data_IF_907130377878
#
_entry.id   IF_907130377878
#
_cell.length_a   1.000
_cell.length_b   1.000
_cell.length_c   1.000
_cell.angle_alpha   90.00
_cell.angle_beta   90.00
_cell.angle_gamma   90.00
#
_symmetry.space_group_name_H-M   'P 1'
#
loop_
_entity.id
_entity.type
_entity.pdbx_description
1 polymer ?
#
# COMPACT_ATOMS: atom_id res chain seq x y z
N UNK A 1 32.68 13.78 -19.35
CA UNK A 1 32.27 13.46 -20.95
C UNK A 1 31.02 12.91 -20.73
N UNK A 2 30.20 13.62 -20.41
CA UNK A 2 28.71 13.27 -20.13
C UNK A 2 27.81 12.50 -20.74
N UNK A 3 28.19 10.78 -20.29
CA UNK A 3 27.38 10.23 -21.13
C UNK A 3 25.71 10.21 -21.00
N UNK A 4 25.76 10.58 -22.14
CA UNK A 4 23.73 10.59 -22.21
C UNK A 4 23.26 9.12 -22.03
N UNK A 5 22.95 8.72 -21.16
CA UNK A 5 22.28 7.72 -20.98
C UNK A 5 20.96 8.04 -21.49
N UNK A 6 20.37 6.64 -22.14
CA UNK A 6 18.99 6.68 -22.98
C UNK A 6 18.02 6.83 -22.42
N UNK A 7 17.26 7.34 -22.78
CA UNK A 7 15.61 7.76 -22.41
C UNK A 7 14.82 6.65 -21.74
N UNK A 8 15.36 5.08 -23.09
CA UNK A 8 14.74 4.59 -22.89
C UNK A 8 15.63 3.33 -21.65
N UNK A 9 16.96 3.43 -21.15
CA UNK A 9 17.35 3.46 -20.33
C UNK A 9 16.50 3.81 -18.94
N UNK A 10 16.95 4.63 -18.83
CA UNK A 10 15.99 5.79 -17.75
C UNK A 10 14.69 5.10 -17.55
N UNK A 11 13.58 5.15 -18.55
CA UNK A 11 12.52 4.51 -18.53
C UNK A 11 12.41 3.30 -17.81
N UNK A 12 13.48 2.22 -18.87
CA UNK A 12 13.47 0.92 -18.15
C UNK A 12 14.18 0.73 -16.50
N UNK A 13 15.08 1.53 -16.37
CA UNK A 13 15.33 1.62 -14.45
C UNK A 13 13.74 1.87 -13.77
N UNK A 14 13.66 3.29 -14.15
CA UNK A 14 12.16 3.49 -12.88
C UNK A 14 11.26 2.38 -13.26
N UNK A 15 11.12 1.66 -13.99
CA UNK A 15 9.98 0.52 -14.31
C UNK A 15 10.72 -0.64 -13.83
N UNK A 16 11.48 -0.80 -13.59
CA UNK A 16 11.79 -2.07 -12.61
C UNK A 16 11.69 -1.51 -11.38
N UNK A 17 12.02 -0.47 -10.93
CA UNK A 17 11.70 -0.02 -9.40
C UNK A 17 9.87 0.27 -8.91
N UNK A 18 9.37 0.75 -10.01
CA UNK A 18 8.23 0.46 -9.36
C UNK A 18 7.50 -0.89 -9.80
N UNK A 19 7.92 -1.97 -10.52
CA UNK A 19 7.47 -2.97 -10.17
C UNK A 19 7.70 -4.09 -9.00
N UNK A 20 9.17 -3.57 -8.07
CA UNK A 20 9.56 -3.80 -6.90
C UNK A 20 8.84 -3.44 -6.12
N UNK A 21 8.62 -2.30 -5.60
CA UNK A 21 7.63 -1.51 -4.96
C UNK A 21 6.08 -1.45 -4.89
N UNK A 22 5.63 -2.20 -6.33
CA UNK A 22 4.38 -2.68 -5.94
C UNK A 22 4.25 -4.09 -5.40
N UNK A 23 5.68 -5.14 -6.15
CA UNK A 23 5.51 -5.96 -5.42
C UNK A 23 5.36 -6.49 -4.08
N UNK A 24 5.94 -5.43 -3.39
CA UNK A 24 6.21 -5.06 -1.49
C UNK A 24 4.26 -4.47 -1.16
N UNK A 25 4.46 -3.45 -1.75
CA UNK A 25 3.58 -2.66 -1.29
C UNK A 25 1.87 -3.59 -1.12
N UNK A 26 1.76 -4.25 -2.43
CA UNK A 26 0.27 -4.65 -2.96
C UNK A 26 0.15 -6.01 -1.37
N UNK A 27 1.03 -6.77 -1.46
CA UNK A 27 0.73 -7.17 -0.21
C UNK A 27 0.76 -7.36 1.24
N UNK A 28 1.35 -6.34 1.72
CA UNK A 28 1.32 -5.12 2.76
C UNK A 28 0.00 -4.89 2.72
N UNK A 29 -0.74 -4.17 1.58
CA UNK A 29 -2.17 -3.55 1.93
C UNK A 29 -3.09 -4.87 1.76
N UNK A 30 -2.85 -5.42 1.50
CA UNK A 30 -3.87 -6.58 1.64
C UNK A 30 -3.79 -7.58 2.72
N UNK A 31 -2.70 -8.13 3.15
CA UNK A 31 -2.25 -9.00 4.22
C UNK A 31 -2.44 -8.03 5.98
N UNK A 32 -1.73 -6.62 5.77
CA UNK A 32 -1.43 -5.73 6.98
C UNK A 32 -2.48 -4.91 7.00
N UNK A 33 -2.11 -4.04 6.07
CA UNK A 33 -2.94 -3.03 6.33
C UNK A 33 -4.23 -3.24 5.82
N UNK A 34 -5.39 -4.33 6.30
CA UNK A 34 -6.26 -4.22 6.48
C UNK A 34 -7.36 -3.17 6.49
N UNK A 35 -8.67 -2.73 5.85
CA UNK A 35 -8.76 -1.24 6.70
C UNK A 35 -9.83 -2.17 7.51
N UNK A 36 -9.93 -1.65 9.03
CA UNK A 36 -10.25 -2.35 10.08
C UNK A 36 -11.58 -1.97 9.84
N UNK A 37 -12.65 -2.63 8.93
CA UNK A 37 -13.75 -2.52 8.77
C UNK A 37 -14.54 -2.84 10.10
N UNK A 38 -14.23 -2.00 11.12
CA UNK A 38 -14.67 -2.51 12.60
C UNK A 38 -16.26 -2.20 12.37
N UNK A 39 -16.82 -3.24 11.94
CA UNK A 39 -18.15 -3.66 12.19
C UNK A 39 -18.91 -3.38 13.51
N UNK A 40 -18.92 -1.92 13.90
CA UNK A 40 -18.97 -1.51 14.93
C UNK A 40 -20.58 -1.67 15.62
N UNK A 41 -21.38 -3.19 16.17
CA UNK A 41 -22.40 -3.39 16.21
C UNK A 41 -21.90 -4.20 17.68
N UNK A 42 -21.00 -3.75 18.42
CA UNK A 42 -20.81 -4.08 20.25
C UNK A 42 -20.58 -3.18 20.79
N UNK A 43 -20.68 -1.53 20.29
CA UNK A 43 -21.19 -0.57 20.92
C UNK A 43 -22.60 -0.28 21.37
N UNK A 44 -23.35 -1.95 21.56
CA UNK A 44 -24.94 -1.05 22.07
C UNK A 44 -24.31 -0.55 23.08
N UNK A 45 -25.42 1.12 24.11
CA UNK A 45 -25.03 1.34 24.49
C UNK A 45 -25.49 0.13 26.22
N UNK A 46 -24.78 -0.52 26.77
CA UNK A 46 -25.14 -0.65 27.52
C UNK A 46 -26.11 0.28 28.47
N UNK A 47 -27.06 0.83 28.26
CA UNK A 47 -28.10 1.68 28.46
C UNK A 47 -28.80 0.68 29.80
N UNK A 48 -28.31 0.43 31.21
CA UNK A 48 -29.58 0.60 32.26
C UNK A 48 -28.41 0.97 33.17
N UNK A 49 -28.86 2.06 33.83
CA UNK A 49 -28.75 2.70 35.22
C UNK A 49 -29.46 2.05 36.10
N UNK A 50 -28.94 1.47 37.00
CA UNK A 50 -29.26 1.00 38.37
C UNK A 50 -28.26 1.20 39.89
#
# INVERSE_FOLDING_TARGET
MDEKRSLREEIFETVRIVIVALLVVIPIRIFVAQPFIVRGASMKPNFLDG
#
